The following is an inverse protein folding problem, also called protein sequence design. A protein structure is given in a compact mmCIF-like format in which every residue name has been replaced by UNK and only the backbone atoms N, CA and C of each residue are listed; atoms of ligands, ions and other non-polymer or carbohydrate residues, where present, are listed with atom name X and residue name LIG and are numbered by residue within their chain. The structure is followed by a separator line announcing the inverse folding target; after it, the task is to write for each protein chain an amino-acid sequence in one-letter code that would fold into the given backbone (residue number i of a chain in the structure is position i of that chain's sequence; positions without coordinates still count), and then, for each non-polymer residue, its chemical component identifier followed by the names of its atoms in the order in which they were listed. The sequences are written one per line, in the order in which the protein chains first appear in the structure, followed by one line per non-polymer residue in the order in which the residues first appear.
data_IF_060506365952
#
_entry.id   IF_060506365952
#
_cell.length_a   1.000
_cell.length_b   1.000
_cell.length_c   1.000
_cell.angle_alpha   90.00
_cell.angle_beta   90.00
_cell.angle_gamma   90.00
#
_symmetry.space_group_name_H-M   'P 1'
#
loop_
_entity.id
_entity.type
_entity.pdbx_description
1 polymer ?
#
# COMPACT_ATOMS: atom_id res chain seq x y z
N UNK A 1 -2.19 3.73 8.52
CA UNK A 1 -2.92 2.57 9.47
C UNK A 1 -2.42 3.42 10.57
N UNK A 2 -3.03 1.98 11.93
CA UNK A 2 -2.02 2.46 13.52
C UNK A 2 -1.15 1.66 13.49
N UNK A 3 -0.67 1.48 14.50
CA UNK A 3 0.58 0.69 14.66
C UNK A 3 0.50 -0.63 14.66
N UNK A 4 -1.07 -0.70 15.24
CA UNK A 4 -1.23 -2.04 15.27
C UNK A 4 -1.55 -3.05 14.61
N UNK A 5 -1.68 -2.49 12.92
CA UNK A 5 -2.37 -2.97 11.93
C UNK A 5 -1.51 -3.96 12.11
N UNK A 6 -2.37 -5.87 11.64
CA UNK A 6 -1.81 -7.14 11.97
C UNK A 6 -1.78 -7.70 13.47
N UNK A 7 -1.78 -6.68 14.50
CA UNK A 7 -1.92 -7.07 15.48
C UNK A 7 -2.46 -7.99 16.42
N UNK A 8 -3.97 -7.50 15.77
CA UNK A 8 -4.74 -8.59 16.12
C UNK A 8 -4.98 -10.46 15.21
N UNK A 9 -4.30 -10.40 14.51
CA UNK A 9 -3.85 -11.22 13.54
C UNK A 9 -2.77 -12.63 14.55
N UNK A 10 -1.46 -11.22 14.56
CA UNK A 10 -0.72 -12.17 15.99
C UNK A 10 -1.00 -12.55 17.22
N UNK A 11 -2.04 -11.99 17.78
CA UNK A 11 -2.61 -12.08 18.50
C UNK A 11 -3.45 -12.96 18.84
N UNK A 12 -4.21 -13.69 17.83
CA UNK A 12 -5.26 -14.40 18.03
C UNK A 12 -5.60 -15.95 17.25
N UNK A 13 -3.69 -16.03 16.32
CA UNK A 13 -3.64 -16.94 15.39
C UNK A 13 -4.58 -17.55 14.86
N UNK A 14 -5.53 -16.77 14.20
CA UNK A 14 -6.38 -17.27 13.41
C UNK A 14 -5.89 -17.31 12.03
N UNK A 15 -6.27 -18.25 10.78
CA UNK A 15 -5.90 -17.88 9.54
C UNK A 15 -5.64 -16.69 8.85
N UNK A 16 -4.78 -16.34 8.15
CA UNK A 16 -4.70 -14.98 7.31
C UNK A 16 -4.29 -15.28 6.35
N UNK A 17 -4.81 -14.67 4.92
CA UNK A 17 -4.77 -13.92 3.71
C UNK A 17 -4.52 -12.49 3.65
N UNK A 18 -3.23 -12.35 3.05
CA UNK A 18 -3.09 -10.69 2.97
C UNK A 18 -2.67 -10.34 1.53
N UNK A 19 -2.69 -9.73 0.70
CA UNK A 19 -2.07 -9.29 -0.32
C UNK A 19 -1.52 -7.75 -0.35
N UNK A 20 -1.33 -7.19 -1.74
CA UNK A 20 -0.70 -6.01 -1.95
C UNK A 20 -1.69 -5.06 -2.20
N UNK A 21 -2.84 -4.91 -2.59
CA UNK A 21 -4.20 -4.08 -3.08
C UNK A 21 -3.78 -3.02 -2.81
N UNK A 22 -3.66 -2.09 -3.73
CA UNK A 22 -3.55 -0.63 -3.73
C UNK A 22 -2.61 0.05 -3.23
N UNK A 23 -1.15 -0.92 -2.84
CA UNK A 23 -0.13 -0.26 -2.18
C UNK A 23 0.88 0.62 -3.67
N UNK A 24 0.46 0.82 -4.39
CA UNK A 24 0.87 1.32 -5.48
C UNK A 24 0.65 3.17 -4.91
N UNK A 25 -0.47 3.39 -4.54
CA UNK A 25 -0.55 4.84 -4.20
C UNK A 25 -0.91 4.96 -3.01
N UNK A 26 -0.54 6.31 -2.83
CA UNK A 26 -0.60 7.12 -1.54
C UNK A 26 -1.50 8.63 -1.73
N UNK A 27 -2.85 8.24 -0.57
CA UNK A 27 -3.58 9.47 -0.63
C UNK A 27 -3.84 10.72 -0.11
N UNK A 28 -4.02 11.80 -1.28
CA UNK A 28 -3.91 12.88 -0.24
C UNK A 28 -4.92 13.72 -0.60
N UNK A 29 -5.41 14.72 -0.19
CA UNK A 29 -7.04 15.60 -0.33
C UNK A 29 -6.93 16.30 -1.70
N UNK A 30 -7.54 17.35 -2.03
CA UNK A 30 -7.42 17.79 -3.33
C UNK A 30 -6.47 18.17 -3.56
N UNK A 31 -5.27 18.47 -4.73
CA UNK A 31 -4.21 18.53 -5.33
C UNK A 31 -3.36 19.85 -4.52
N UNK A 32 -4.36 21.03 -4.58
CA UNK A 32 -3.44 21.95 -3.45
C UNK A 32 -3.08 21.12 -2.15
N UNK A 33 -3.67 20.40 -1.37
CA UNK A 33 -3.00 20.38 -0.12
C UNK A 33 -1.83 19.46 -0.23
N UNK A 34 -1.25 19.30 -0.96
CA UNK A 34 -0.27 18.49 -1.48
C UNK A 34 1.36 19.15 -1.00
N UNK A 35 1.87 18.30 -0.04
CA UNK A 35 3.03 19.06 0.64
C UNK A 35 3.88 19.24 -0.61
N UNK A 36 4.78 20.53 -0.24
CA UNK A 36 5.68 20.32 -1.36
C UNK A 36 6.89 19.87 -1.73
N UNK A 37 7.00 19.09 -0.37
CA UNK A 37 8.10 17.85 -0.79
C UNK A 37 7.81 16.50 -1.79
N UNK A 38 6.44 17.06 -2.33
CA UNK A 38 5.86 15.90 -3.10
C UNK A 38 6.01 16.26 -4.29
N UNK A 39 6.33 17.67 -4.62
CA UNK A 39 5.96 18.11 -6.22
C UNK A 39 6.33 17.68 -7.44
N UNK A 40 7.55 17.00 -7.10
CA UNK A 40 7.86 16.43 -8.50
C UNK A 40 7.61 14.81 -8.59
N UNK A 41 6.46 14.81 -7.78
CA UNK A 41 6.11 12.83 -7.75
C UNK A 41 4.96 12.59 -8.79
N UNK A 42 4.52 11.58 -9.32
CA UNK A 42 3.97 11.30 -10.39
C UNK A 42 2.64 10.93 -9.70
N UNK A 43 1.21 12.22 -10.09
CA UNK A 43 -0.16 12.01 -9.39
C UNK A 43 -1.29 11.88 -10.51
N UNK A 44 -2.36 10.91 -9.62
CA UNK A 44 -3.39 11.06 -10.69
C UNK A 44 -4.84 11.70 -10.07
N UNK A 45 -4.96 12.46 -10.23
CA UNK A 45 -6.36 13.33 -10.03
C UNK A 45 -7.98 12.53 -10.18
N UNK A 46 -7.96 11.61 -9.07
CA UNK A 46 -9.11 10.77 -8.75
C UNK A 46 -10.71 11.18 -8.82
N UNK A 47 -10.69 12.15 -8.47
CA UNK A 47 -11.81 13.41 -8.63
C UNK A 47 -11.39 14.81 -7.67
N UNK A 48 -11.98 16.22 -7.56
CA UNK A 48 -11.78 16.95 -7.20
C UNK A 48 -11.06 17.34 -5.72
N UNK A 49 -11.59 16.19 -5.11
CA UNK A 49 -11.34 16.04 -3.36
C UNK A 49 -10.20 15.15 -3.27
N UNK A 50 -9.79 14.17 -4.23
CA UNK A 50 -8.85 13.29 -3.55
C UNK A 50 -7.91 12.95 -5.04
N UNK A 51 -6.62 13.09 -4.66
CA UNK A 51 -5.10 12.60 -5.55
C UNK A 51 -4.20 11.90 -4.97
N UNK A 52 -4.22 11.15 -6.13
CA UNK A 52 -3.15 9.51 -5.85
C UNK A 52 -1.93 9.86 -6.48
N UNK A 53 -0.78 9.56 -5.69
CA UNK A 53 0.77 9.67 -5.57
C UNK A 53 0.96 8.48 -5.74
N UNK A 54 2.01 8.11 -6.84
CA UNK A 54 2.44 6.48 -7.17
C UNK A 54 3.69 6.53 -5.92
N UNK A 55 3.48 5.28 -5.40
CA UNK A 55 4.73 5.03 -4.55
C UNK A 55 6.34 4.52 -5.83
N UNK A 56 6.87 4.89 -4.84
CA UNK A 56 8.58 4.28 -5.64
C UNK A 56 8.67 3.35 -5.46
N UNK A 57 9.88 2.37 -5.88
CA UNK A 57 10.30 1.41 -5.43
C UNK A 57 11.17 1.50 -4.37
N UNK A 58 11.59 2.61 -3.62
CA UNK A 58 12.41 2.49 -2.52
C UNK A 58 10.91 2.71 -1.22
N UNK A 59 9.97 3.24 -1.42
CA UNK A 59 8.69 3.10 -0.65
C UNK A 59 8.41 1.89 -0.46
N UNK A 60 7.94 1.44 -1.62
CA UNK A 60 7.57 -0.38 -1.96
C UNK A 60 7.96 -1.25 -1.09
N UNK A 61 9.40 -0.94 -1.14
CA UNK A 61 10.75 -1.95 -0.07
C UNK A 61 10.21 -2.19 1.63
N UNK A 62 10.37 -0.71 1.98
CA UNK A 62 9.80 -0.22 3.24
C UNK A 62 8.55 -0.19 3.60
N UNK A 63 7.26 -0.51 2.55
CA UNK A 63 6.31 -1.31 2.95
C UNK A 63 6.06 -2.77 3.19
N UNK A 64 6.89 -3.28 2.46
CA UNK A 64 6.64 -4.96 2.22
C UNK A 64 8.01 -5.37 3.44
N UNK A 65 8.97 -4.54 4.06
CA UNK A 65 9.90 -4.70 5.23
C UNK A 65 8.77 -4.62 6.11
N UNK A 66 8.00 -3.22 6.63
CA UNK A 66 7.13 -3.20 7.51
C UNK A 66 5.71 -4.10 7.32
N UNK A 67 5.38 -4.42 6.48
CA UNK A 67 4.44 -6.23 6.55
C UNK A 67 5.25 -7.29 6.88
N UNK A 68 5.98 -7.56 6.38
CA UNK A 68 6.79 -8.78 6.37
C UNK A 68 7.03 -8.72 8.14
N UNK A 69 7.81 -8.10 8.62
CA UNK A 69 8.23 -7.95 9.64
C UNK A 69 6.78 -8.43 10.95
N UNK A 70 5.77 -7.60 10.44
CA UNK A 70 4.37 -7.80 11.40
C UNK A 70 4.05 -9.34 11.27
N UNK A 71 3.83 -10.16 9.83
CA UNK A 71 3.68 -11.06 9.74
C UNK A 71 3.97 -12.17 10.31
N UNK A 72 5.51 -11.87 9.96
CA UNK A 72 6.49 -12.84 10.89
C UNK A 72 6.34 -12.95 12.64
N UNK A 73 5.71 -11.88 13.34
CA UNK A 73 4.95 -12.09 14.32
C UNK A 73 3.69 -13.41 14.80
N UNK A 74 3.14 -13.70 13.55
CA UNK A 74 1.68 -14.18 13.53
C UNK A 74 1.95 -15.87 13.97
N UNK A 75 1.97 -16.60 14.82
CA UNK A 75 2.38 -18.19 15.14
C UNK A 75 1.05 -19.18 14.28
N UNK A 76 -0.31 -18.20 13.91
CA UNK A 76 -1.07 -19.21 13.18
C UNK A 76 -0.78 -18.95 11.53
N UNK A 77 -1.71 -19.86 10.67
CA UNK A 77 -1.34 -19.93 9.20
C UNK A 77 -1.61 -18.82 8.84
N UNK A 78 -0.28 -18.48 7.82
CA UNK A 78 -0.46 -17.30 6.90
C UNK A 78 -0.09 -17.32 5.54
N UNK A 79 -0.77 -17.44 4.67
CA UNK A 79 -0.87 -16.70 3.23
C UNK A 79 -0.55 -15.55 2.79
N UNK A 80 0.42 -14.88 2.15
CA UNK A 80 0.98 -13.56 1.62
C UNK A 80 0.71 -13.89 -0.09
N UNK A 81 -0.55 -13.19 -0.79
CA UNK A 81 -0.68 -13.42 -2.34
C UNK A 81 0.05 -12.19 -3.04
N UNK A 82 0.91 -12.25 -3.86
CA UNK A 82 1.17 -10.95 -4.45
C UNK A 82 0.98 -11.58 -6.14
N UNK A 83 0.52 -10.38 -6.50
CA UNK A 83 0.01 -10.44 -8.21
C UNK A 83 1.02 -9.03 -8.55
N UNK A 84 1.29 -10.58 -9.18
CA UNK A 84 3.01 -10.42 -10.50
C UNK A 84 2.79 -8.95 -11.59
N UNK A 85 1.07 -9.04 -11.68
CA UNK A 85 1.10 -8.09 -13.26
C UNK A 85 0.35 -6.97 -12.60
N UNK A 86 0.27 -6.41 -11.57
CA UNK A 86 -0.30 -5.04 -11.25
C UNK A 86 -1.05 -5.71 -9.43
N UNK A 87 -1.18 -4.50 -8.90
CA UNK A 87 -2.17 -4.53 -7.60
C UNK A 87 -2.74 -3.21 -7.43
N UNK A 88 -3.11 -2.64 -8.14
CA UNK A 88 -4.67 -1.92 -8.80
C UNK A 88 -4.91 -1.67 -9.77
N UNK A 89 -5.99 -0.68 -10.17
CA UNK A 89 -6.84 -0.99 -11.78
C UNK A 89 -5.82 0.18 -12.23
N UNK A 90 -4.87 0.96 -11.54
CA UNK A 90 -4.02 1.97 -12.23
C UNK A 90 -2.79 1.38 -12.36
N UNK A 91 -2.61 0.44 -12.09
CA UNK A 91 -0.96 -0.72 -11.47
C UNK A 91 -1.30 -1.70 -12.74
N UNK A 92 -1.33 -1.15 -14.02
CA UNK A 92 -1.72 -2.48 -15.23
C UNK A 92 -0.40 -1.88 -16.35
N UNK A 93 -0.33 -3.07 -17.18
CA UNK A 93 0.29 -2.20 -18.65
C UNK A 93 0.05 -0.84 -18.94
N UNK A 94 0.12 -0.13 -19.60
CA UNK A 94 -0.14 0.94 -20.17
C UNK A 94 -0.85 1.65 -18.91
N UNK A 95 -1.31 1.20 -17.75
CA UNK A 95 -1.80 2.25 -17.13
C UNK A 95 -1.22 3.30 -17.08
N UNK A 96 -2.30 4.26 -15.70
CA UNK A 96 -1.64 5.35 -15.20
C UNK A 96 -0.38 5.48 -14.10
N UNK A 97 -0.18 4.62 -13.74
CA UNK A 97 0.86 4.23 -12.31
C UNK A 97 1.53 2.76 -12.94
#
# INVERSE_FOLDING_TARGET
ATQDRFGAIARTGLPYVGSVGALDMINFWAPSTIPEQHRDRLFYEHNPNVTLMRTTAQECRAIGEWIGTRLAQCEGPVHFLIPAKGVSALDIEGGAF
#
